data_IF_721547775078
#
_entry.id   IF_721547775078
#
_cell.length_a   1.000
_cell.length_b   1.000
_cell.length_c   1.000
_cell.angle_alpha   90.00
_cell.angle_beta   90.00
_cell.angle_gamma   90.00
#
_symmetry.space_group_name_H-M   'P 1'
#
loop_
_entity.id
_entity.type
_entity.pdbx_description
1 polymer ?
#
# COMPACT_ATOMS: atom_id res chain seq x y z
N UNK A 1 -27.57 -18.12 -7.44
CA UNK A 1 -26.45 -16.29 -7.22
C UNK A 1 -25.45 -17.17 -6.20
N UNK A 2 -24.03 -16.89 -6.84
CA UNK A 2 -22.69 -16.84 -5.66
C UNK A 2 -23.17 -16.03 -4.77
N UNK A 3 -23.23 -16.39 -3.53
CA UNK A 3 -22.81 -15.19 -2.19
C UNK A 3 -21.83 -14.50 -2.74
N UNK A 4 -20.84 -15.14 -2.40
CA UNK A 4 -19.40 -15.04 -2.51
C UNK A 4 -19.37 -14.06 -3.40
N UNK A 5 -18.37 -12.83 -3.55
CA UNK A 5 -17.69 -12.39 -4.66
C UNK A 5 -16.03 -12.37 -4.66
N UNK A 6 -15.79 -12.62 -5.85
CA UNK A 6 -14.08 -12.92 -5.91
C UNK A 6 -13.87 -11.76 -6.75
N UNK A 7 -12.67 -10.97 -5.73
CA UNK A 7 -11.77 -9.62 -6.57
C UNK A 7 -10.79 -10.34 -6.60
N UNK A 8 -9.94 -10.23 -7.91
CA UNK A 8 -9.28 -10.70 -8.54
C UNK A 8 -8.02 -9.63 -9.01
N UNK A 9 -6.63 -9.48 -8.38
CA UNK A 9 -5.68 -8.19 -8.68
C UNK A 9 -5.64 -8.79 -10.39
N UNK A 10 -5.40 -7.64 -11.23
CA UNK A 10 -5.04 -7.97 -12.69
C UNK A 10 -3.79 -6.97 -12.31
N UNK A 11 -2.75 -8.40 -12.72
CA UNK A 11 -1.71 -8.07 -12.98
C UNK A 11 -1.06 -8.33 -14.74
N UNK A 12 0.31 -8.16 -14.81
CA UNK A 12 0.93 -9.07 -16.20
C UNK A 12 0.91 -10.08 -16.62
N UNK A 13 0.61 -11.07 -15.80
CA UNK A 13 0.31 -12.67 -15.85
C UNK A 13 -1.09 -12.52 -16.25
N UNK A 14 -2.25 -11.84 -15.83
CA UNK A 14 -3.85 -11.77 -16.02
C UNK A 14 -4.47 -10.64 -16.76
N UNK A 15 -3.44 -9.83 -17.24
CA UNK A 15 -4.06 -8.66 -17.85
C UNK A 15 -4.12 -8.64 -19.92
N UNK A 16 -4.15 -9.94 -20.08
CA UNK A 16 -4.82 -10.33 -21.60
C UNK A 16 -5.89 -10.18 -22.04
N UNK A 17 -6.27 -10.39 -22.99
CA UNK A 17 -7.96 -10.25 -22.72
C UNK A 17 -8.45 -11.96 -22.94
N UNK A 18 -7.85 -12.87 -23.38
CA UNK A 18 -7.90 -13.88 -23.60
C UNK A 18 -8.13 -14.15 -21.91
N UNK A 19 -6.96 -14.04 -21.45
CA UNK A 19 -6.81 -14.55 -20.01
C UNK A 19 -8.08 -13.79 -18.91
N UNK A 20 -8.61 -12.94 -19.23
CA UNK A 20 -9.62 -11.72 -18.58
C UNK A 20 -11.12 -12.20 -18.85
N UNK A 21 -11.16 -13.27 -20.14
CA UNK A 21 -12.48 -13.82 -20.57
C UNK A 21 -12.48 -15.35 -19.68
N UNK A 22 -11.32 -15.97 -19.56
CA UNK A 22 -11.31 -16.84 -18.86
C UNK A 22 -11.70 -16.45 -17.34
N UNK A 23 -10.85 -15.77 -16.89
CA UNK A 23 -11.25 -15.34 -15.69
C UNK A 23 -12.71 -15.07 -15.20
N UNK A 24 -13.37 -13.88 -16.13
CA UNK A 24 -14.64 -13.95 -16.02
C UNK A 24 -15.53 -14.92 -16.22
N UNK A 25 -15.35 -15.95 -17.10
CA UNK A 25 -16.40 -17.36 -16.95
C UNK A 25 -15.96 -18.26 -16.19
N UNK A 26 -15.12 -18.23 -15.42
CA UNK A 26 -14.81 -18.94 -14.37
C UNK A 26 -15.43 -17.60 -12.99
N UNK A 27 -15.73 -16.63 -13.02
CA UNK A 27 -16.85 -16.39 -11.93
C UNK A 27 -16.05 -14.96 -11.20
N UNK A 28 -14.66 -14.61 -11.90
CA UNK A 28 -14.58 -13.10 -11.29
C UNK A 28 -15.79 -12.15 -11.21
N UNK A 29 -15.82 -11.47 -10.49
CA UNK A 29 -16.61 -10.13 -9.99
C UNK A 29 -16.40 -9.15 -9.63
N UNK A 30 -14.98 -8.91 -9.56
CA UNK A 30 -14.36 -7.54 -9.74
C UNK A 30 -13.34 -7.75 -9.46
N UNK A 31 -12.56 -6.98 -10.82
CA UNK A 31 -11.15 -6.75 -11.22
C UNK A 31 -10.37 -5.46 -10.67
N UNK A 32 -9.55 -5.97 -9.67
CA UNK A 32 -8.78 -4.81 -8.86
C UNK A 32 -7.80 -4.51 -9.75
N UNK A 33 -7.29 -3.23 -9.91
CA UNK A 33 -6.21 -2.68 -10.00
C UNK A 33 -5.35 -1.63 -9.03
N UNK A 34 -4.32 -2.00 -8.34
CA UNK A 34 -3.12 -1.56 -7.65
C UNK A 34 -2.39 -0.48 -8.23
N UNK A 35 -2.61 0.63 -7.64
CA UNK A 35 -2.02 1.73 -7.78
C UNK A 35 -0.96 2.12 -6.95
N UNK A 36 -0.60 1.41 -6.34
CA UNK A 36 0.73 1.63 -5.74
C UNK A 36 1.91 1.03 -6.98
N UNK A 37 1.49 0.37 -7.51
CA UNK A 37 2.78 0.02 -8.60
C UNK A 37 1.87 0.40 -10.45
N UNK A 38 2.37 0.52 -11.21
CA UNK A 38 2.22 1.01 -12.83
C UNK A 38 2.20 2.57 -12.79
N UNK A 39 2.05 3.01 -14.05
CA UNK A 39 1.48 4.36 -14.73
C UNK A 39 -0.06 4.27 -15.41
N UNK A 40 -0.68 5.28 -15.05
CA UNK A 40 -1.86 5.82 -15.48
C UNK A 40 -1.72 5.35 -17.33
N UNK A 41 -1.08 5.28 -17.90
CA UNK A 41 -1.37 4.53 -18.97
C UNK A 41 -1.54 3.10 -18.98
N UNK A 42 -0.75 2.37 -18.35
CA UNK A 42 -0.81 1.07 -17.94
C UNK A 42 -2.25 0.62 -17.47
N UNK A 43 -2.71 1.72 -16.52
CA UNK A 43 -3.87 1.18 -15.84
C UNK A 43 -4.67 1.54 -17.21
N UNK A 44 -4.59 2.44 -18.17
CA UNK A 44 -6.11 3.29 -18.67
C UNK A 44 -5.70 1.32 -19.94
N UNK A 45 -4.73 1.09 -20.11
CA UNK A 45 -4.99 -0.37 -21.57
C UNK A 45 -5.52 -1.46 -20.42
N UNK A 46 -5.39 -1.51 -19.07
CA UNK A 46 -5.86 -2.09 -18.66
C UNK A 46 -7.67 -2.13 -18.18
N UNK A 47 -8.05 -1.16 -18.05
CA UNK A 47 -9.33 -0.58 -17.71
C UNK A 47 -10.12 -0.83 -19.31
N UNK A 48 -9.21 -0.65 -20.41
CA UNK A 48 -10.02 -0.53 -21.62
C UNK A 48 -10.12 -2.14 -22.06
N UNK A 49 -9.44 -2.75 -21.53
CA UNK A 49 -9.33 -4.15 -22.03
C UNK A 49 -10.52 -4.78 -21.01
N UNK A 50 -10.54 -4.72 -19.85
CA UNK A 50 -11.76 -4.78 -19.02
C UNK A 50 -13.08 -4.27 -19.15
N UNK A 51 -13.31 -3.45 -19.64
CA UNK A 51 -14.23 -2.95 -20.32
C UNK A 51 -14.81 -3.27 -21.35
N UNK A 52 -13.96 -3.75 -22.40
CA UNK A 52 -14.23 -4.79 -23.78
C UNK A 52 -14.81 -5.91 -23.30
N UNK A 53 -14.17 -7.07 -22.87
CA UNK A 53 -14.29 -8.44 -22.08
C UNK A 53 -15.60 -8.38 -21.66
N UNK A 54 -16.19 -7.27 -20.55
CA UNK A 54 -17.23 -7.45 -19.93
C UNK A 54 -18.56 -7.23 -20.74
N UNK A 55 -18.45 -6.17 -21.67
CA UNK A 55 -19.42 -6.09 -22.79
C UNK A 55 -19.52 -7.08 -23.58
N UNK A 56 -18.22 -7.76 -24.21
CA UNK A 56 -18.56 -8.92 -24.96
C UNK A 56 -19.19 -10.16 -24.50
N UNK A 57 -19.01 -10.18 -22.94
CA UNK A 57 -19.57 -11.29 -22.31
C UNK A 57 -21.16 -10.74 -21.72
N UNK A 58 -21.44 -9.49 -21.79
CA UNK A 58 -22.85 -9.57 -21.43
C UNK A 58 -22.77 -9.69 -19.93
N UNK A 59 -21.49 -9.44 -19.36
CA UNK A 59 -21.20 -9.59 -17.33
C UNK A 59 -21.06 -8.26 -16.39
N UNK A 60 -21.62 -8.02 -15.59
CA UNK A 60 -21.57 -7.09 -14.72
C UNK A 60 -20.04 -7.42 -13.98
N UNK A 61 -19.13 -7.17 -14.38
CA UNK A 61 -17.71 -7.40 -13.66
C UNK A 61 -17.34 -5.88 -13.60
N UNK A 62 -17.61 -5.28 -12.34
CA UNK A 62 -16.82 -3.78 -11.85
C UNK A 62 -15.42 -3.71 -11.81
N UNK A 63 -15.00 -2.92 -11.89
CA UNK A 63 -13.34 -2.69 -11.75
C UNK A 63 -13.43 -1.61 -10.24
N UNK A 64 -12.22 -2.26 -9.54
CA UNK A 64 -12.01 -1.17 -8.45
C UNK A 64 -10.70 -0.80 -8.17
N UNK A 65 -10.60 0.35 -7.79
CA UNK A 65 -9.16 1.05 -7.83
C UNK A 65 -8.68 1.01 -6.80
N UNK A 66 -8.07 0.55 -5.84
CA UNK A 66 -6.96 0.34 -4.59
C UNK A 66 -5.92 1.51 -4.67
N UNK A 67 -5.93 1.99 -3.66
CA UNK A 67 -5.22 3.44 -3.70
C UNK A 67 -3.87 2.79 -2.79
N UNK A 68 -2.72 3.45 -2.68
CA UNK A 68 -1.65 3.23 -2.69
C UNK A 68 -1.92 3.81 -1.27
N UNK A 69 -2.22 4.98 -0.71
CA UNK A 69 -2.56 5.69 0.77
C UNK A 69 -1.13 5.62 1.44
N UNK A 70 -1.03 6.00 2.79
CA UNK A 70 0.14 6.57 3.39
C UNK A 70 0.88 5.02 3.61
N UNK A 71 1.49 4.69 2.99
CA UNK A 71 2.57 3.43 3.28
C UNK A 71 3.72 3.84 3.60
N UNK A 72 4.41 3.19 4.70
CA UNK A 72 5.22 3.41 5.28
C UNK A 72 6.63 2.55 4.55
N UNK A 73 7.53 3.00 4.27
CA UNK A 73 8.85 1.90 3.83
C UNK A 73 10.16 2.06 4.79
N UNK A 74 11.07 0.84 4.81
CA UNK A 74 12.30 1.07 4.92
C UNK A 74 12.94 1.06 3.76
N UNK A 75 14.16 2.10 2.89
CA UNK A 75 14.90 2.38 2.44
C UNK A 75 15.65 0.69 1.60
N UNK A 76 17.08 0.81 1.33
CA UNK A 76 17.94 0.05 0.78
C UNK A 76 18.83 -0.55 1.51
N UNK A 77 19.69 -1.25 1.47
CA UNK A 77 20.96 -1.60 1.94
C UNK A 77 21.33 -1.76 0.87
N UNK A 78 22.74 -1.57 1.55
CA UNK A 78 24.20 -2.09 0.48
C UNK A 78 24.23 -2.97 0.10
N UNK A 79 24.40 -3.89 0.55
CA UNK A 79 24.02 -5.76 -0.32
C UNK A 79 22.30 -6.14 -0.62
N UNK A 80 21.44 -4.96 -0.79
CA UNK A 80 20.19 -5.45 -0.81
C UNK A 80 19.20 -6.68 0.65
N UNK A 81 19.88 -6.96 1.34
CA UNK A 81 19.50 -7.48 2.31
C UNK A 81 20.19 -8.03 3.47
N UNK A 82 19.99 -7.68 5.02
CA UNK A 82 20.52 -8.21 6.12
C UNK A 82 19.79 -8.76 7.11
N UNK A 83 20.53 -10.04 8.18
CA UNK A 83 20.07 -11.01 8.74
C UNK A 83 20.05 -10.10 10.53
N UNK A 84 19.40 -9.77 11.06
CA UNK A 84 19.12 -9.54 12.49
C UNK A 84 18.74 -11.04 13.53
N UNK A 85 19.54 -10.62 14.37
CA UNK A 85 18.99 -11.93 15.63
C UNK A 85 17.91 -10.99 16.49
N UNK A 86 17.30 -11.87 17.22
CA UNK A 86 16.54 -11.44 18.76
C UNK A 86 17.57 -10.81 19.69
N UNK A 87 16.79 -9.77 20.25
CA UNK A 87 18.29 -9.37 20.80
C UNK A 87 19.10 -7.81 20.28
N UNK A 88 19.15 -7.89 19.01
CA UNK A 88 20.08 -7.00 18.22
C UNK A 88 19.43 -5.69 18.48
N UNK A 89 20.27 -4.38 18.53
CA UNK A 89 20.13 -3.29 18.26
C UNK A 89 20.08 -2.89 17.14
N UNK A 90 19.04 -2.32 16.46
CA UNK A 90 18.77 -1.33 15.20
C UNK A 90 18.49 -0.20 15.35
N UNK A 91 18.46 0.84 14.17
CA UNK A 91 18.37 2.00 13.88
C UNK A 91 17.65 2.46 12.64
N UNK A 92 16.24 2.96 12.84
CA UNK A 92 15.38 3.15 12.36
C UNK A 92 15.55 5.22 11.67
N UNK A 93 16.45 5.32 10.51
CA UNK A 93 16.12 6.92 10.49
C UNK A 93 15.58 7.70 9.40
N UNK A 94 15.41 8.69 9.62
CA UNK A 94 14.71 9.91 8.80
C UNK A 94 16.05 10.37 7.99
N UNK A 95 17.51 10.37 8.32
CA UNK A 95 18.50 10.46 7.76
C UNK A 95 18.51 9.90 6.04
N UNK A 96 18.91 10.18 5.04
CA UNK A 96 19.13 9.36 3.85
C UNK A 96 20.25 8.77 3.99
N UNK A 97 20.46 7.57 4.45
CA UNK A 97 21.38 6.84 4.51
C UNK A 97 21.31 5.40 3.40
N UNK A 98 22.38 4.82 3.10
CA UNK A 98 22.47 3.36 2.62
C UNK A 98 22.39 2.37 4.02
N UNK A 99 21.42 1.73 3.75
CA UNK A 99 21.36 0.68 5.16
C UNK A 99 22.23 -0.55 5.18
N UNK A 100 22.51 -0.56 6.55
CA UNK A 100 23.19 -1.53 6.76
C UNK A 100 22.77 -2.69 8.06
N UNK A 101 23.54 -3.64 8.56
CA UNK A 101 23.52 -4.07 9.79
C UNK A 101 23.19 -3.47 10.97
N UNK A 102 23.59 -2.26 11.02
CA UNK A 102 23.14 -0.94 12.46
C UNK A 102 21.85 -0.31 11.66
N UNK A 103 21.13 0.07 11.00
CA UNK A 103 20.55 0.76 10.56
C UNK A 103 19.74 1.65 9.17
N UNK A 104 19.08 1.76 9.09
CA UNK A 104 18.35 1.69 7.72
C UNK A 104 17.54 3.20 7.59
N UNK A 105 17.33 3.79 6.63
CA UNK A 105 16.55 5.08 5.94
C UNK A 105 15.38 4.01 6.09
N UNK A 106 13.76 5.37 6.46
CA UNK A 106 12.46 5.27 6.33
C UNK A 106 12.23 6.34 5.15
N UNK A 107 10.74 6.04 4.68
CA UNK A 107 10.12 6.68 3.39
C UNK A 107 9.84 7.80 4.34
N UNK A 108 8.80 7.55 5.58
CA UNK A 108 8.41 8.68 6.11
C UNK A 108 9.14 9.90 7.09
N UNK A 109 9.46 10.88 6.55
CA UNK A 109 10.12 11.55 6.95
C UNK A 109 9.60 12.21 8.52
N UNK A 110 8.64 12.25 9.63
CA UNK A 110 8.53 12.88 10.46
C UNK A 110 7.91 11.50 11.14
N UNK A 111 8.76 10.25 11.05
CA UNK A 111 8.45 8.91 11.93
C UNK A 111 8.47 9.56 13.03
N UNK A 112 10.15 10.04 13.69
CA UNK A 112 10.58 9.98 14.80
C UNK A 112 9.75 10.79 15.82
N UNK A 113 8.93 12.11 15.39
CA UNK A 113 8.15 13.12 15.82
C UNK A 113 7.12 11.93 16.52
N UNK A 114 6.49 11.52 15.42
CA UNK A 114 5.45 10.99 16.07
C UNK A 114 5.51 8.92 16.97
N UNK A 115 6.66 8.29 16.74
CA UNK A 115 6.77 7.33 17.80
C UNK A 115 7.28 7.96 19.54
N UNK A 116 6.92 6.64 20.10
CA UNK A 116 7.21 6.62 21.57
C UNK A 116 7.72 5.49 22.19
N UNK A 117 8.95 6.13 23.01
CA UNK A 117 9.34 4.70 23.59
C UNK A 117 8.07 3.69 24.07
N UNK A 118 8.89 2.21 23.76
CA UNK A 118 7.47 1.20 23.93
C UNK A 118 6.88 0.80 22.55
N UNK A 119 7.03 2.11 21.79
CA UNK A 119 6.25 1.27 20.27
C UNK A 119 7.05 0.25 20.07
N UNK A 120 5.89 -0.09 19.24
CA UNK A 120 6.17 -1.59 18.04
C UNK A 120 6.25 -0.84 17.02
N UNK A 121 7.30 -1.62 16.27
CA UNK A 121 7.55 -1.17 14.79
C UNK A 121 7.61 -2.59 13.98
N UNK A 122 6.84 -2.92 12.78
CA UNK A 122 6.31 -4.35 12.76
C UNK A 122 6.81 -4.39 11.02
N UNK A 123 7.88 -4.88 10.63
CA UNK A 123 8.51 -4.76 9.32
C UNK A 123 8.35 -5.80 8.72
N UNK A 124 7.99 -5.66 7.39
CA UNK A 124 8.20 -7.00 6.48
C UNK A 124 6.66 -7.59 6.50
N UNK A 125 5.21 -7.23 6.64
CA UNK A 125 4.31 -7.51 7.23
C UNK A 125 4.12 -8.41 8.80
N UNK A 126 5.08 -8.01 9.66
CA UNK A 126 4.73 -8.51 10.82
C UNK A 126 6.02 -9.52 11.03
N UNK A 127 6.79 -9.91 9.90
CA UNK A 127 7.37 -10.57 10.47
C UNK A 127 9.01 -10.99 11.20
N UNK A 128 9.31 -9.53 11.09
CA UNK A 128 10.12 -8.74 12.24
C UNK A 128 9.41 -7.48 13.09
N UNK A 129 9.96 -7.85 13.91
CA UNK A 129 9.23 -6.95 15.03
C UNK A 129 10.13 -6.43 16.27
N UNK A 130 9.91 -5.06 16.26
CA UNK A 130 11.26 -4.22 16.77
C UNK A 130 10.36 -2.99 18.07
N UNK A 131 10.81 -2.77 19.16
CA UNK A 131 10.50 -2.04 20.01
C UNK A 131 11.04 -0.85 20.15
N UNK A 132 11.17 0.36 20.45
CA UNK A 132 11.46 1.45 20.25
C UNK A 132 12.38 1.76 21.41
N UNK A 133 13.04 2.00 21.67
CA UNK A 133 13.75 1.54 23.40
C UNK A 133 14.58 3.44 23.59
N UNK A 134 14.76 4.12 22.22
CA UNK A 134 15.43 5.51 22.65
C UNK A 134 14.95 6.26 21.37
N UNK A 135 14.85 7.27 21.49
CA UNK A 135 14.58 8.47 20.20
C UNK A 135 15.39 9.87 20.38
N UNK A 136 16.73 9.89 19.58
CA UNK A 136 17.48 10.93 19.57
C UNK A 136 17.74 11.34 18.09
N UNK A 137 17.70 13.00 17.86
CA UNK A 137 17.44 13.32 16.48
C UNK A 137 16.73 12.71 15.81
N UNK A 138 17.16 12.35 15.03
CA UNK A 138 16.28 12.05 13.53
C UNK A 138 16.28 10.24 13.49
N UNK A 139 16.79 9.45 14.87
CA UNK A 139 17.04 7.82 14.96
C UNK A 139 15.66 6.94 15.94
N UNK A 140 15.69 6.51 15.53
CA UNK A 140 14.51 5.36 16.46
C UNK A 140 15.19 4.31 16.33
N UNK A 141 16.20 4.34 17.96
CA UNK A 141 16.94 3.44 18.05
C UNK A 141 16.17 2.11 18.45
N UNK A 142 16.05 0.87 18.04
CA UNK A 142 14.93 -0.20 18.47
C UNK A 142 15.83 -1.61 18.53
N UNK A 143 15.33 -2.29 19.74
CA UNK A 143 15.63 -3.58 20.07
C UNK A 143 14.59 -4.56 19.20
N UNK A 144 15.62 -5.76 18.86
CA UNK A 144 14.67 -6.55 17.70
C UNK A 144 14.39 -7.58 18.70
N UNK A 145 12.72 -7.68 18.67
CA UNK A 145 12.36 -8.69 19.31
C UNK A 145 11.81 -9.90 18.83
N UNK A 146 11.84 -9.98 17.50
CA UNK A 146 11.97 -11.32 16.29
C UNK A 146 12.46 -10.63 15.12
N UNK A 147 13.86 -11.31 14.88
CA UNK A 147 14.45 -11.25 14.29
C UNK A 147 14.39 -11.90 12.98
N UNK A 148 15.42 -12.02 11.89
CA UNK A 148 14.99 -12.79 10.61
C UNK A 148 15.97 -12.08 9.98
N UNK A 149 15.82 -12.31 8.07
CA UNK A 149 15.78 -11.56 7.12
C UNK A 149 15.15 -10.45 6.79
N UNK A 150 15.63 -9.10 6.55
CA UNK A 150 15.65 -7.77 5.85
C UNK A 150 16.01 -7.56 4.62
N UNK A 151 14.75 -7.50 4.03
CA UNK A 151 15.16 -7.18 2.71
C UNK A 151 14.64 -5.23 2.11
N UNK A 152 15.30 -5.10 0.82
CA UNK A 152 15.09 -3.57 0.27
C UNK A 152 13.47 -3.12 1.00
N UNK A 153 13.00 -1.97 0.64
CA UNK A 153 11.56 -1.20 0.57
C UNK A 153 10.24 -2.24 0.99
N UNK A 154 10.67 -2.67 2.52
CA UNK A 154 9.94 -3.72 2.88
C UNK A 154 8.76 -2.53 3.74
N UNK A 155 7.33 -2.97 3.62
CA UNK A 155 6.56 -2.30 4.68
C UNK A 155 7.24 -2.23 6.11
N UNK A 156 6.52 -1.00 6.69
CA UNK A 156 6.39 -0.96 8.08
C UNK A 156 5.33 -0.54 8.11
N UNK A 157 4.49 -1.17 9.77
CA UNK A 157 3.58 -0.98 10.49
C UNK A 157 3.50 -0.26 11.71
N UNK A 158 2.73 0.02 12.32
CA UNK A 158 2.99 0.54 13.96
C UNK A 158 1.86 0.42 14.15
N UNK A 159 1.22 -0.97 15.13
CA UNK A 159 -0.02 -1.43 15.34
C UNK A 159 -0.28 -0.48 16.70
N UNK A 160 0.25 0.42 17.71
CA UNK A 160 -0.22 0.51 18.84
C UNK A 160 -0.45 2.83 18.74
N UNK A 161 0.01 3.24 17.30
CA UNK A 161 0.00 4.01 17.02
C UNK A 161 -0.48 4.17 15.82
N UNK A 162 -1.63 5.84 16.01
CA UNK A 162 -2.09 6.45 14.75
C UNK A 162 -1.07 7.59 14.41
N UNK A 163 -0.62 7.23 12.57
CA UNK A 163 0.33 8.02 12.47
C UNK A 163 -0.87 9.30 11.91
N UNK A 164 -0.11 10.89 11.97
CA UNK A 164 -0.75 12.06 11.89
C UNK A 164 -0.15 12.58 10.42
N UNK A 165 0.25 12.27 9.66
CA UNK A 165 1.07 12.14 8.40
C UNK A 165 -0.67 12.43 7.48
N UNK A 166 -0.61 13.23 6.23
CA UNK A 166 -1.56 13.22 5.16
C UNK A 166 -1.92 11.61 4.78
N UNK A 167 -3.17 11.46 4.82
CA UNK A 167 -3.68 10.27 4.51
C UNK A 167 -3.61 10.05 2.99
N UNK A 168 -4.06 11.25 2.50
CA UNK A 168 -3.84 11.13 0.91
C UNK A 168 -2.42 12.09 0.25
N UNK A 169 -1.95 11.24 -0.09
CA UNK A 169 -1.04 12.13 -1.15
C UNK A 169 -1.39 12.73 -2.70
N UNK A 170 -0.69 13.49 -2.99
CA UNK A 170 -0.75 14.38 -4.32
C UNK A 170 -0.80 13.09 -5.39
N UNK A 171 -0.34 12.14 -5.14
CA UNK A 171 -0.18 11.19 -6.17
C UNK A 171 -1.64 10.03 -6.40
N UNK A 172 -2.12 10.17 -4.66
CA UNK A 172 -3.03 9.27 -4.45
C UNK A 172 -4.63 10.35 -5.17
N UNK A 173 -4.79 11.42 -4.88
CA UNK A 173 -5.60 12.47 -5.50
C UNK A 173 -5.73 12.24 -7.12
N UNK A 174 -4.54 12.38 -7.53
CA UNK A 174 -4.42 11.83 -9.02
C UNK A 174 -4.72 10.92 -9.25
N UNK A 175 -4.52 10.02 -8.77
CA UNK A 175 -5.08 8.74 -9.15
C UNK A 175 -6.79 8.46 -9.01
N UNK A 176 -7.19 8.88 -7.87
CA UNK A 176 -8.64 9.16 -7.91
C UNK A 176 -9.73 9.36 -8.83
N UNK A 177 -8.23 10.90 -8.90
CA UNK A 177 -9.57 11.61 -9.99
C UNK A 177 -9.52 11.14 -11.57
N UNK A 178 -8.00 10.56 -11.86
CA UNK A 178 -8.20 9.27 -13.06
C UNK A 178 -8.98 8.12 -12.67
N UNK A 179 -9.28 7.86 -11.43
CA UNK A 179 -10.34 6.77 -11.57
C UNK A 179 -11.77 7.30 -11.56
N UNK A 180 -11.96 8.24 -11.41
CA UNK A 180 -13.40 9.10 -11.60
C UNK A 180 -13.38 9.14 -13.18
N UNK A 181 -12.50 9.76 -14.05
CA UNK A 181 -12.44 10.35 -15.39
C UNK A 181 -12.74 8.33 -15.90
N UNK A 182 -12.21 7.43 -15.67
CA UNK A 182 -12.45 6.34 -16.25
C UNK A 182 -13.59 5.46 -15.54
N UNK A 183 -14.06 6.19 -14.70
CA UNK A 183 -15.58 5.52 -14.21
C UNK A 183 -15.67 3.93 -13.46
N UNK A 184 -14.26 4.52 -12.75
CA UNK A 184 -14.37 2.69 -12.06
C UNK A 184 -15.79 2.36 -11.09
N UNK A 185 -16.00 1.59 -10.33
CA UNK A 185 -16.79 1.37 -9.88
C UNK A 185 -16.76 1.17 -8.51
N UNK A 186 -15.67 1.27 -8.19
CA UNK A 186 -15.07 1.23 -6.60
C UNK A 186 -14.00 1.66 -6.51
N UNK A 187 -13.80 1.65 -5.32
CA UNK A 187 -12.13 2.52 -4.55
C UNK A 187 -11.89 1.57 -2.70
N UNK A 188 -11.22 0.98 -3.07
CA UNK A 188 -10.24 0.36 -2.05
C UNK A 188 -9.48 1.27 -1.31
N UNK A 189 -9.63 1.53 -0.30
CA UNK A 189 -9.02 3.05 0.62
C UNK A 189 -8.10 2.47 1.60
N UNK A 190 -6.86 2.08 0.88
CA UNK A 190 -5.35 1.61 1.99
C UNK A 190 -5.30 1.72 3.09
N UNK A 191 -4.92 1.53 4.17
CA UNK A 191 -4.64 2.25 5.52
C UNK A 191 -5.49 3.31 5.94
N UNK A 192 -6.74 3.10 6.13
CA UNK A 192 -8.04 3.87 6.53
C UNK A 192 -7.56 3.73 7.99
N UNK A 193 -7.58 4.71 8.97
CA UNK A 193 -7.17 4.74 10.08
C UNK A 193 -8.29 5.70 11.44
N UNK A 194 -9.03 6.46 10.35
CA UNK A 194 -9.81 7.70 10.98
C UNK A 194 -10.97 8.22 10.45
N UNK A 195 -11.93 8.47 10.80
CA UNK A 195 -13.25 8.84 10.14
C UNK A 195 -12.66 10.11 8.88
N UNK A 196 -11.45 10.95 10.05
CA UNK A 196 -10.98 12.06 8.97
C UNK A 196 -10.34 11.71 7.43
N UNK A 197 -9.90 10.19 7.87
CA UNK A 197 -9.16 9.82 6.12
C UNK A 197 -10.37 9.39 4.94
N UNK A 198 -11.46 9.06 5.68
CA UNK A 198 -12.66 8.59 4.71
C UNK A 198 -13.28 10.19 3.90
N UNK A 199 -13.67 11.12 5.07
CA UNK A 199 -13.77 12.65 4.48
C UNK A 199 -13.18 12.76 3.76
N UNK A 200 -11.82 13.07 3.42
CA UNK A 200 -10.32 13.17 2.18
C UNK A 200 -11.10 12.33 1.61
N UNK A 201 -11.21 11.29 1.29
CA UNK A 201 -11.06 10.67 0.46
C UNK A 201 -12.54 10.85 -0.38
N UNK A 202 -13.85 11.31 0.58
CA UNK A 202 -15.00 11.40 -0.13
C UNK A 202 -15.03 13.03 -0.81
N UNK A 203 -14.16 13.69 -0.20
CA UNK A 203 -14.07 15.22 -0.42
C UNK A 203 -12.98 15.08 -2.19
N UNK A 204 -12.45 14.25 -2.14
CA UNK A 204 -11.42 14.14 -3.37
C UNK A 204 -12.16 13.50 -4.14
N UNK A 205 -13.10 12.61 -4.39
CA UNK A 205 -14.03 11.82 -4.73
C UNK A 205 -15.44 12.04 -4.87
N UNK A 206 -15.87 13.61 -5.54
CA UNK A 206 -17.42 13.54 -5.27
C UNK A 206 -18.31 12.17 -5.58
N UNK A 207 -19.59 11.76 -5.16
CA UNK A 207 -20.32 11.35 -5.70
C UNK A 207 -21.28 11.60 -5.78
N UNK A 208 -22.14 10.89 -7.04
CA UNK A 208 -23.31 11.45 -7.57
C UNK A 208 -24.22 11.86 -6.28
N UNK A 209 -24.00 11.16 -5.06
CA UNK A 209 -25.08 11.36 -3.96
C UNK A 209 -24.85 13.16 -3.54
N UNK A 210 -23.81 13.43 -3.80
CA UNK A 210 -23.19 14.80 -2.61
C UNK A 210 -23.87 15.97 -3.96
N UNK A 211 -24.80 15.74 -5.10
CA UNK A 211 -25.00 16.43 -6.18
C UNK A 211 -26.74 16.80 -6.01
#
# INVERSE_FOLDING_TARGET
MRKTKIICTIGPASESEETLKQMCMAGMNVARLNFSHGTHPEHQQKIDRIKKVREELGLPIAIMLDTKGPEYRIRTFENHKITLKDGDTFIFTTDEVEGNNKRVSVSYKNLINELKIGDTILVNNGLLIFEVVKLKGNDAICKVKVGGEMSDRKSMNFPNHVMTGPYLSEQDKKDLLFGIKNEVDFVAASFVSTKQDLLCLLYTSPSPRDA
#
